data_IF_419191593189
#
_entry.id   IF_419191593189
#
_cell.length_a   1.000
_cell.length_b   1.000
_cell.length_c   1.000
_cell.angle_alpha   90.00
_cell.angle_beta   90.00
_cell.angle_gamma   90.00
#
_symmetry.space_group_name_H-M   'P 1'
#
loop_
_entity.id
_entity.type
_entity.pdbx_description
1 polymer ?
#
# COMPACT_ATOMS: atom_id res chain seq x y z
N UNK A 1 4.45 35.02 0.89
CA UNK A 1 5.78 33.91 1.54
C UNK A 1 7.04 33.88 0.65
N UNK A 2 7.94 34.20 1.70
CA UNK A 2 9.45 33.68 0.86
C UNK A 2 9.44 32.49 0.75
N UNK A 3 10.28 32.03 -0.85
CA UNK A 3 10.28 30.74 -1.46
C UNK A 3 10.62 29.39 -0.60
N UNK A 4 11.58 29.41 0.33
CA UNK A 4 11.75 28.75 1.16
C UNK A 4 10.85 28.22 1.93
N UNK A 5 9.61 29.39 2.48
CA UNK A 5 8.50 28.71 2.73
C UNK A 5 7.80 27.93 2.95
N UNK A 6 7.23 28.50 1.40
CA UNK A 6 6.25 27.70 0.42
C UNK A 6 7.44 26.14 0.16
N UNK A 7 8.29 26.12 -0.19
CA UNK A 7 8.75 24.63 0.02
C UNK A 7 9.11 23.62 1.21
N UNK A 8 9.33 24.55 2.57
CA UNK A 8 9.16 23.70 3.57
C UNK A 8 7.78 23.19 3.85
N UNK A 9 6.99 24.35 3.64
CA UNK A 9 5.34 23.69 3.92
C UNK A 9 5.01 22.70 3.35
N UNK A 10 5.29 22.72 1.61
CA UNK A 10 5.18 21.54 0.59
C UNK A 10 5.84 20.39 0.76
N UNK A 11 7.31 20.14 1.54
CA UNK A 11 8.07 19.46 2.11
C UNK A 11 6.76 18.40 3.24
N UNK A 12 6.31 19.65 4.37
CA UNK A 12 5.77 19.01 5.82
C UNK A 12 4.55 18.47 5.16
N UNK A 13 3.73 18.93 4.05
CA UNK A 13 2.61 18.56 3.80
C UNK A 13 2.99 16.90 2.97
N UNK A 14 3.82 16.94 2.28
CA UNK A 14 4.47 15.43 1.60
C UNK A 14 4.59 14.55 2.19
N UNK A 15 5.27 14.70 3.18
CA UNK A 15 6.34 13.96 4.42
C UNK A 15 4.70 13.53 5.62
N UNK A 16 3.89 14.46 5.67
CA UNK A 16 2.76 14.03 6.43
C UNK A 16 1.78 12.70 5.67
N UNK A 17 1.37 13.33 4.37
CA UNK A 17 0.77 12.51 3.54
C UNK A 17 1.34 11.36 3.21
N UNK A 18 2.65 11.10 2.82
CA UNK A 18 3.34 10.22 2.82
C UNK A 18 3.43 8.71 3.86
N UNK A 19 3.47 9.31 5.26
CA UNK A 19 3.76 8.87 6.48
C UNK A 19 2.00 8.44 6.91
N UNK A 20 1.24 9.14 6.47
CA UNK A 20 -0.46 8.64 6.28
C UNK A 20 -0.93 7.38 5.40
N UNK A 21 -0.53 7.63 3.98
CA UNK A 21 -0.35 6.30 3.57
C UNK A 21 -0.04 5.08 3.70
N UNK A 22 1.88 5.16 3.99
CA UNK A 22 2.43 4.14 4.68
C UNK A 22 1.44 3.25 5.75
N UNK A 23 1.11 3.88 7.01
CA UNK A 23 0.48 3.67 8.06
C UNK A 23 -0.63 3.01 7.56
N UNK A 24 -1.76 3.21 7.03
CA UNK A 24 -3.01 2.96 6.45
C UNK A 24 -3.08 1.95 5.09
N UNK A 25 -1.93 1.95 4.75
CA UNK A 25 -2.04 0.84 3.53
C UNK A 25 -1.88 -0.11 4.00
N UNK A 26 -2.69 -1.56 2.93
CA UNK A 26 -2.89 -2.81 3.37
C UNK A 26 -2.17 -4.07 3.29
N UNK A 27 -0.93 -3.12 3.13
CA UNK A 27 0.53 -4.56 3.16
C UNK A 27 1.24 -3.52 3.97
N UNK A 28 0.95 -2.43 5.15
CA UNK A 28 1.49 -2.53 6.43
C UNK A 28 0.87 -3.35 7.42
N UNK A 29 2.15 -3.75 8.07
CA UNK A 29 1.92 -5.08 9.06
C UNK A 29 1.33 -4.84 10.45
N UNK A 30 0.49 -5.64 10.46
CA UNK A 30 -0.62 -5.40 11.23
C UNK A 30 0.43 -5.75 13.04
N UNK A 31 0.46 -4.51 13.79
CA UNK A 31 1.03 -4.70 15.17
C UNK A 31 0.13 -3.99 16.19
N UNK A 32 0.58 -4.76 17.35
CA UNK A 32 -0.51 -4.98 18.57
C UNK A 32 0.09 -5.46 19.93
N UNK A 33 -0.61 -5.17 20.77
CA UNK A 33 0.01 -5.30 22.38
C UNK A 33 -1.70 -6.50 22.97
N UNK A 34 -1.15 -7.82 23.13
CA UNK A 34 -2.31 -8.38 23.79
C UNK A 34 -1.65 -8.88 25.20
N UNK A 35 -2.69 -9.10 26.05
CA UNK A 35 -2.28 -10.09 27.44
C UNK A 35 -2.92 -10.74 27.17
N UNK A 36 -1.99 -12.44 27.49
CA UNK A 36 -2.59 -13.90 27.07
C UNK A 36 -1.20 -14.16 28.31
N UNK A 37 -2.44 -14.77 29.14
CA UNK A 37 -1.98 -15.68 29.97
C UNK A 37 -0.88 -14.73 31.58
N UNK A 38 -1.56 -13.62 31.26
CA UNK A 38 -1.15 -12.59 32.58
C UNK A 38 0.25 -11.76 31.94
N UNK A 39 0.50 -12.35 30.71
CA UNK A 39 1.75 -11.40 30.42
C UNK A 39 1.35 -10.56 28.80
N UNK A 40 1.97 -9.34 28.65
CA UNK A 40 2.01 -8.39 28.15
C UNK A 40 2.79 -8.97 26.80
N UNK A 41 1.95 -9.06 25.44
CA UNK A 41 2.44 -9.52 24.25
C UNK A 41 2.65 -8.78 23.46
N UNK A 42 3.98 -8.36 22.65
CA UNK A 42 3.73 -7.52 21.33
C UNK A 42 4.00 -8.58 20.34
N UNK A 43 3.60 -8.38 19.35
CA UNK A 43 3.19 -8.86 17.93
C UNK A 43 3.22 -7.83 16.51
N UNK A 44 3.73 -8.68 15.34
CA UNK A 44 3.80 -7.61 14.12
C UNK A 44 3.57 -9.07 13.21
N UNK A 45 2.48 -8.73 12.60
CA UNK A 45 2.15 -9.90 11.62
C UNK A 45 2.37 -9.46 10.17
N UNK A 46 2.95 -9.90 9.11
CA UNK A 46 3.28 -9.42 8.27
C UNK A 46 1.90 -10.07 7.39
N UNK A 47 1.52 -8.55 5.89
CA UNK A 47 0.32 -8.48 5.36
C UNK A 47 1.09 -8.97 3.64
N UNK A 48 2.19 -8.81 3.55
CA UNK A 48 2.47 -8.72 2.36
C UNK A 48 4.03 -10.34 2.40
N UNK A 49 3.88 -10.73 1.07
CA UNK A 49 4.46 -11.95 0.64
C UNK A 49 4.91 -11.88 -0.71
N UNK A 50 6.08 -11.93 -1.21
CA UNK A 50 6.39 -12.37 -2.43
C UNK A 50 5.91 -13.59 -3.01
N UNK A 51 5.72 -13.87 -4.30
CA UNK A 51 5.09 -15.21 -4.69
C UNK A 51 6.27 -16.62 -4.83
N UNK A 52 7.54 -16.49 -4.65
CA UNK A 52 8.51 -17.00 -5.00
C UNK A 52 9.28 -17.88 -4.31
N UNK A 53 8.74 -17.83 -2.85
CA UNK A 53 9.28 -18.21 -1.74
C UNK A 53 7.44 -18.59 -0.61
N UNK A 54 8.15 -19.07 0.11
CA UNK A 54 7.18 -19.31 1.89
C UNK A 54 7.36 -18.04 2.66
N UNK A 55 6.58 -17.69 3.23
CA UNK A 55 6.43 -16.44 3.96
C UNK A 55 6.67 -17.04 5.54
N UNK A 56 7.90 -16.37 6.89
CA UNK A 56 7.65 -17.03 8.12
C UNK A 56 6.86 -16.17 8.61
N UNK A 57 6.05 -16.39 9.22
CA UNK A 57 5.26 -16.01 10.27
C UNK A 57 5.80 -15.84 11.75
N UNK A 58 6.27 -15.40 12.20
CA UNK A 58 6.57 -15.31 14.21
C UNK A 58 5.41 -15.22 14.74
N UNK A 59 5.89 -15.51 15.98
CA UNK A 59 4.94 -15.84 17.25
C UNK A 59 5.94 -15.40 18.74
N UNK A 60 5.56 -14.53 19.60
CA UNK A 60 6.06 -14.64 20.35
C UNK A 60 5.72 -16.03 21.42
N UNK A 61 7.02 -16.59 22.29
CA UNK A 61 7.21 -17.76 22.63
C UNK A 61 5.56 -17.30 24.23
N UNK A 62 5.48 -18.34 24.66
CA UNK A 62 4.21 -18.36 25.91
C UNK A 62 4.54 -19.62 26.22
N UNK A 63 4.78 -19.25 28.05
CA UNK A 63 5.13 -20.86 28.42
C UNK A 63 3.97 -21.67 28.51
N UNK A 64 4.02 -23.12 28.61
CA UNK A 64 2.86 -23.46 28.85
C UNK A 64 2.13 -23.74 27.42
N UNK A 65 2.37 -23.07 26.59
CA UNK A 65 2.01 -23.18 24.94
C UNK A 65 2.42 -23.35 23.68
N UNK A 66 1.54 -24.36 22.86
CA UNK A 66 2.00 -24.37 21.57
C UNK A 66 1.36 -23.41 20.90
N UNK A 67 2.44 -22.81 20.01
CA UNK A 67 1.34 -22.12 18.68
C UNK A 67 0.89 -23.16 17.58
N UNK A 68 0.03 -22.54 16.81
CA UNK A 68 -0.38 -23.10 15.79
C UNK A 68 -0.34 -21.78 14.50
N UNK A 69 -0.24 -21.64 13.44
CA UNK A 69 -0.66 -20.97 12.48
C UNK A 69 -1.53 -21.07 12.19
N UNK A 70 -2.87 -20.51 12.17
CA UNK A 70 -4.35 -21.05 11.72
C UNK A 70 -4.64 -20.46 10.28
N UNK A 71 -5.18 -21.09 9.05
CA UNK A 71 -5.24 -20.30 7.90
C UNK A 71 -5.83 -20.50 6.82
N UNK A 72 -6.39 -19.88 5.59
CA UNK A 72 -7.17 -20.40 4.92
C UNK A 72 -6.83 -19.71 3.74
N UNK A 73 -7.21 -20.09 2.84
CA UNK A 73 -7.71 -19.01 1.06
C UNK A 73 -8.38 -17.85 1.29
N UNK A 74 -8.15 -16.88 1.09
CA UNK A 74 -9.57 -15.62 1.34
C UNK A 74 -10.39 -15.72 0.19
N UNK A 75 -11.32 -15.44 1.19
CA UNK A 75 -13.10 -15.48 0.61
C UNK A 75 -13.29 -16.94 -0.32
N UNK A 76 -12.71 -18.16 0.75
CA UNK A 76 -13.09 -19.47 -0.22
C UNK A 76 -13.69 -20.23 1.14
N UNK A 77 -14.43 -21.04 1.39
CA UNK A 77 -15.21 -21.75 1.65
C UNK A 77 -14.28 -23.35 2.30
N UNK A 78 -12.90 -22.76 2.22
CA UNK A 78 -12.25 -24.15 2.59
C UNK A 78 -12.25 -24.23 4.34
N UNK A 79 -12.06 -25.11 4.24
CA UNK A 79 -11.67 -25.50 6.44
C UNK A 79 -10.60 -24.74 6.99
N UNK A 80 -10.10 -24.32 7.91
CA UNK A 80 -9.29 -23.97 8.41
C UNK A 80 -8.09 -24.80 8.73
N UNK A 81 -6.79 -24.29 7.82
CA UNK A 81 -5.79 -25.61 8.16
C UNK A 81 -5.49 -25.14 9.32
N UNK A 82 -4.84 -25.65 10.42
CA UNK A 82 -4.12 -25.96 12.10
C UNK A 82 -2.57 -26.13 11.40
N UNK A 83 -1.59 -25.80 11.72
CA UNK A 83 -0.54 -26.09 11.46
C UNK A 83 0.49 -25.56 12.80
N UNK A 84 1.26 -26.72 13.14
CA UNK A 84 1.88 -26.46 14.30
C UNK A 84 3.30 -25.39 13.94
N UNK A 85 3.63 -24.16 15.07
CA UNK A 85 4.59 -23.58 14.38
C UNK A 85 5.88 -24.76 15.25
N UNK A 86 6.70 -23.96 14.36
CA UNK A 86 8.03 -24.91 15.04
C UNK A 86 9.08 -23.69 15.66
N UNK A 87 9.50 -24.12 17.11
CA UNK A 87 10.24 -23.62 18.10
C UNK A 87 11.73 -22.89 17.72
N UNK A 88 11.77 -21.72 17.37
CA UNK A 88 13.41 -21.61 17.06
C UNK A 88 13.79 -20.00 17.72
N UNK A 89 14.97 -19.95 18.04
CA UNK A 89 15.39 -18.35 18.12
C UNK A 89 13.94 -17.71 19.14
N UNK A 90 13.94 -18.16 20.53
CA UNK A 90 12.49 -18.31 21.54
C UNK A 90 11.18 -17.85 20.63
N UNK A 91 11.33 -18.02 19.34
CA UNK A 91 10.04 -17.64 19.02
C UNK A 91 9.23 -18.79 18.36
N UNK A 92 8.19 -18.60 18.14
CA UNK A 92 7.58 -19.72 17.67
C UNK A 92 7.26 -19.58 16.06
N UNK A 93 7.64 -20.27 14.75
CA UNK A 93 7.61 -20.04 13.62
C UNK A 93 6.91 -20.88 12.84
N UNK A 94 5.92 -20.15 12.13
CA UNK A 94 4.97 -20.96 11.05
C UNK A 94 5.60 -20.39 9.49
N UNK A 95 5.32 -21.06 8.30
CA UNK A 95 5.06 -20.88 7.28
C UNK A 95 4.35 -20.81 6.34
N UNK A 96 3.62 -19.70 6.00
CA UNK A 96 2.66 -20.10 4.85
C UNK A 96 3.54 -20.38 3.39
N UNK A 97 3.04 -21.35 2.84
CA UNK A 97 3.18 -21.79 1.18
C UNK A 97 3.15 -20.40 0.32
N UNK A 98 3.71 -20.37 -0.61
CA UNK A 98 3.48 -19.36 -1.65
C UNK A 98 2.42 -19.51 -2.57
N UNK A 99 1.71 -18.31 -2.90
CA UNK A 99 0.51 -18.23 -3.53
C UNK A 99 0.59 -17.99 -4.73
N UNK A 100 0.43 -17.41 -6.07
CA UNK A 100 -0.11 -17.06 -7.21
C UNK A 100 0.29 -15.36 -7.38
N UNK A 101 0.79 -14.25 -8.13
CA UNK A 101 0.20 -12.93 -7.75
C UNK A 101 -1.32 -12.74 -7.51
N UNK A 102 -1.60 -11.81 -6.78
CA UNK A 102 -2.63 -11.40 -6.36
C UNK A 102 -3.98 -12.46 -5.23
N UNK A 103 -2.83 -13.62 -5.20
CA UNK A 103 -3.47 -14.48 -3.62
C UNK A 103 -3.33 -13.77 -2.90
N UNK A 104 -4.37 -14.33 -1.87
CA UNK A 104 -4.30 -13.88 -0.69
C UNK A 104 -5.03 -14.94 0.35
N UNK A 105 -4.15 -14.86 1.38
CA UNK A 105 -4.11 -15.95 3.00
C UNK A 105 -4.78 -14.95 3.73
N UNK A 106 -5.75 -15.65 4.70
CA UNK A 106 -6.49 -14.94 5.74
C UNK A 106 -5.70 -16.24 6.93
N UNK A 107 -5.36 -15.57 7.81
CA UNK A 107 -4.23 -15.78 8.74
C UNK A 107 -4.05 -15.72 10.10
N UNK A 108 -4.32 -16.42 11.44
CA UNK A 108 -4.04 -15.87 12.85
C UNK A 108 -2.85 -16.86 13.63
N UNK A 109 -2.66 -16.41 14.68
CA UNK A 109 -2.18 -17.73 15.15
C UNK A 109 -2.74 -17.68 16.92
N UNK A 110 -3.35 -18.70 16.59
CA UNK A 110 -3.70 -19.54 17.86
C UNK A 110 -2.30 -20.33 18.40
N UNK A 111 -2.88 -20.24 19.95
CA UNK A 111 -1.51 -20.88 21.34
C UNK A 111 -2.97 -22.18 22.01
N UNK A 112 -2.60 -23.31 21.81
CA UNK A 112 -3.06 -24.32 22.60
C UNK A 112 -1.89 -24.42 24.09
N UNK A 113 -3.14 -24.94 24.78
CA UNK A 113 -2.36 -24.80 26.64
C UNK A 113 -1.59 -26.40 26.19
N UNK A 114 -0.53 -26.71 26.80
CA UNK A 114 -0.13 -28.19 26.25
C UNK A 114 -0.62 -29.27 27.21
N UNK A 115 -1.35 -29.03 28.07
CA UNK A 115 -1.70 -29.87 29.28
C UNK A 115 -3.33 -29.78 29.38
N UNK A 116 -3.88 -29.20 28.22
CA UNK A 116 -5.40 -28.98 28.59
C UNK A 116 -5.80 -28.69 26.66
N UNK A 117 -5.84 -29.67 25.77
CA UNK A 117 -6.13 -29.43 24.68
C UNK A 117 -7.46 -28.48 24.44
N UNK A 118 -8.21 -28.30 25.10
CA UNK A 118 -9.39 -27.28 25.11
C UNK A 118 -9.67 -25.82 24.81
N UNK A 119 -7.98 -25.56 25.85
CA UNK A 119 -8.00 -24.06 25.87
C UNK A 119 -7.40 -23.64 24.82
N UNK A 120 -7.60 -22.53 23.98
CA UNK A 120 -7.02 -21.94 22.72
C UNK A 120 -7.30 -20.13 23.27
N UNK A 121 -5.92 -20.17 22.78
CA UNK A 121 -6.09 -18.18 23.17
C UNK A 121 -5.68 -17.80 21.42
N UNK A 122 -6.34 -16.69 21.26
CA UNK A 122 -6.26 -16.02 20.01
C UNK A 122 -5.02 -15.00 20.17
N UNK A 123 -3.97 -14.65 19.27
CA UNK A 123 -2.94 -14.04 19.17
C UNK A 123 -3.19 -12.39 18.79
N UNK A 124 -4.36 -12.78 17.94
CA UNK A 124 -4.59 -11.47 17.13
C UNK A 124 -7.23 -11.64 16.97
N UNK A 125 -7.31 -9.80 18.03
CA UNK A 125 -8.90 -10.36 17.70
C UNK A 125 -9.04 -10.28 16.24
N UNK A 126 -8.55 -9.83 15.07
CA UNK A 126 -8.69 -9.69 13.97
C UNK A 126 -7.62 -10.56 13.21
N UNK A 127 -8.39 -11.40 11.86
CA UNK A 127 -7.61 -12.03 11.09
C UNK A 127 -6.41 -11.09 10.05
N UNK A 128 -5.52 -11.83 9.88
CA UNK A 128 -4.80 -10.84 9.00
C UNK A 128 -5.25 -11.29 7.49
N UNK A 129 -5.34 -10.78 6.66
CA UNK A 129 -5.37 -10.95 5.19
C UNK A 129 -3.54 -10.86 4.74
N UNK A 130 -3.25 -11.58 4.28
CA UNK A 130 -1.61 -11.25 3.55
C UNK A 130 -1.89 -11.64 2.20
N UNK A 131 -1.07 -10.58 1.06
CA UNK A 131 -1.32 -10.77 0.01
C UNK A 131 -0.25 -11.25 -1.26
N UNK A 132 0.21 -12.26 -1.53
CA UNK A 132 1.31 -12.09 -2.75
C UNK A 132 1.02 -11.24 -4.02
N UNK A 133 2.38 -11.00 -3.93
CA UNK A 133 3.10 -9.92 -5.41
C UNK A 133 4.31 -11.02 -5.87
N UNK A 134 4.42 -10.74 -7.25
CA UNK A 134 5.59 -10.64 -7.74
C UNK A 134 6.75 -9.95 -7.31
N UNK A 135 7.87 -10.39 -7.81
CA UNK A 135 9.52 -9.88 -7.56
C UNK A 135 9.14 -8.38 -8.54
N UNK A 136 9.33 -6.84 -7.93
CA UNK A 136 9.53 -6.43 -8.31
C UNK A 136 11.04 -6.18 -8.55
N UNK A 137 11.59 -5.31 -9.58
CA UNK A 137 12.98 -4.87 -9.81
C UNK A 137 13.41 -4.02 -8.90
N UNK A 138 14.15 -3.81 -7.87
CA UNK A 138 14.37 -2.82 -6.98
C UNK A 138 14.68 -1.50 -7.32
N UNK A 139 15.47 -1.28 -8.62
CA UNK A 139 15.70 -0.13 -9.38
C UNK A 139 14.27 0.92 -10.01
N UNK A 140 13.86 -0.33 -10.34
CA UNK A 140 11.85 0.21 -11.22
C UNK A 140 10.92 0.32 -9.61
N UNK A 141 10.93 0.35 -8.73
CA UNK A 141 10.43 0.33 -7.78
C UNK A 141 10.66 1.61 -7.27
N UNK A 142 11.78 1.72 -6.87
CA UNK A 142 13.05 3.07 -6.59
C UNK A 142 12.77 4.31 -6.96
N UNK A 143 12.96 4.04 -8.57
CA UNK A 143 12.33 5.12 -9.37
C UNK A 143 11.17 5.84 -9.33
N UNK A 144 10.15 4.61 -9.63
CA UNK A 144 8.52 4.79 -9.25
C UNK A 144 8.30 5.37 -8.39
N UNK A 145 8.73 5.24 -6.85
CA UNK A 145 8.67 5.99 -5.71
C UNK A 145 8.90 7.20 -5.87
N UNK A 146 10.85 7.53 -6.44
CA UNK A 146 11.24 8.61 -6.83
C UNK A 146 10.42 9.68 -7.11
N UNK A 147 9.67 9.50 -8.64
CA UNK A 147 8.90 10.43 -9.37
C UNK A 147 8.05 10.33 -8.87
N UNK A 148 6.66 9.48 -8.08
CA UNK A 148 5.39 10.08 -7.77
C UNK A 148 5.52 11.40 -6.35
N UNK A 149 6.49 11.10 -5.50
CA UNK A 149 7.11 11.41 -4.33
C UNK A 149 7.21 12.89 -4.69
N UNK A 150 8.08 12.96 -5.99
CA UNK A 150 8.51 14.38 -5.95
C UNK A 150 7.30 15.23 -6.93
N UNK A 151 6.74 14.30 -7.98
CA UNK A 151 5.62 14.95 -8.56
C UNK A 151 4.79 15.07 -7.05
N UNK A 152 4.33 15.00 -6.21
CA UNK A 152 3.39 15.04 -4.68
C UNK A 152 3.94 16.51 -4.06
N UNK A 153 5.46 16.09 -4.26
CA UNK A 153 6.05 18.04 -4.21
C UNK A 153 6.04 18.70 -4.61
N UNK A 154 5.98 18.59 -5.43
CA UNK A 154 6.05 19.82 -6.74
C UNK A 154 4.90 20.41 -6.93
N UNK A 155 3.90 19.53 -6.73
CA UNK A 155 2.15 19.76 -6.83
C UNK A 155 1.93 20.28 -5.91
N UNK A 156 2.12 20.03 -4.25
CA UNK A 156 1.87 20.81 -3.22
C UNK A 156 2.68 22.19 -3.43
N UNK A 157 3.52 21.72 -3.89
CA UNK A 157 4.53 23.42 -4.16
C UNK A 157 4.07 24.44 -4.99
N UNK A 158 3.55 23.67 -6.13
CA UNK A 158 2.90 24.95 -6.81
C UNK A 158 1.70 25.56 -6.43
N UNK A 159 0.78 24.31 -6.15
CA UNK A 159 -0.42 25.11 -5.15
C UNK A 159 -0.43 25.96 -4.48
N UNK A 160 0.38 25.82 -3.33
CA UNK A 160 0.68 27.30 -3.12
C UNK A 160 1.36 28.26 -3.57
N UNK A 161 2.21 28.16 -4.33
CA UNK A 161 2.98 29.19 -5.10
C UNK A 161 2.12 29.88 -5.87
N UNK A 162 0.75 29.06 -6.37
CA UNK A 162 -0.55 29.58 -7.09
C UNK A 162 -0.92 30.86 -6.61
N UNK A 163 -1.12 30.95 -4.80
CA UNK A 163 -1.58 31.60 -4.09
C UNK A 163 -0.84 32.86 -4.01
N UNK A 164 0.66 32.70 -4.25
CA UNK A 164 1.80 33.39 -3.74
C UNK A 164 2.09 34.75 -4.83
N UNK A 165 1.99 36.00 -5.26
CA UNK A 165 2.80 36.74 -5.60
C UNK A 165 4.22 36.53 -6.37
N UNK A 166 4.63 36.90 -6.89
CA UNK A 166 5.89 36.34 -7.44
C UNK A 166 6.62 35.25 -7.88
N UNK A 167 6.09 34.11 -8.22
CA UNK A 167 7.04 33.17 -8.95
C UNK A 167 6.54 32.69 -10.08
N UNK A 168 7.12 31.89 -11.37
CA UNK A 168 7.09 31.23 -12.47
C UNK A 168 6.42 29.87 -11.71
N UNK A 169 4.92 30.20 -11.47
CA UNK A 169 4.31 28.80 -11.27
C UNK A 169 4.52 28.20 -12.36
N UNK A 170 3.98 28.34 -13.97
CA UNK A 170 3.64 27.57 -15.04
C UNK A 170 5.44 26.75 -14.85
N UNK A 171 6.06 27.32 -14.41
CA UNK A 171 7.04 26.03 -14.54
C UNK A 171 7.26 24.81 -13.37
N UNK A 172 6.98 25.27 -12.47
CA UNK A 172 6.34 24.19 -11.76
C UNK A 172 5.22 23.38 -11.69
N UNK A 173 4.47 23.85 -12.26
CA UNK A 173 3.66 22.94 -12.73
C UNK A 173 3.74 21.72 -13.99
N UNK A 174 4.63 22.73 -14.83
CA UNK A 174 5.36 21.41 -15.93
C UNK A 174 6.19 20.74 -15.20
N UNK A 175 7.12 21.26 -14.70
CA UNK A 175 7.62 20.01 -13.92
C UNK A 175 6.90 18.67 -12.92
N UNK A 176 6.23 19.44 -12.08
CA UNK A 176 4.55 18.39 -11.84
C UNK A 176 4.47 17.87 -12.45
N UNK A 177 3.69 17.94 -13.63
CA UNK A 177 3.02 16.87 -14.85
C UNK A 177 3.99 16.17 -15.09
N UNK A 178 5.09 16.67 -15.86
CA UNK A 178 6.48 15.82 -16.21
C UNK A 178 6.39 14.21 -15.30
N UNK A 179 6.93 14.83 -14.49
CA UNK A 179 7.04 13.90 -12.95
C UNK A 179 5.80 13.14 -12.34
N UNK A 180 4.54 13.40 -12.71
CA UNK A 180 3.44 12.76 -12.57
C UNK A 180 3.31 11.57 -13.53
N UNK A 181 3.73 12.32 -14.81
CA UNK A 181 3.36 10.90 -16.08
C UNK A 181 4.53 10.47 -16.30
N UNK A 182 5.81 10.22 -15.91
CA UNK A 182 6.86 9.19 -15.84
C UNK A 182 6.78 7.89 -14.37
N UNK A 183 6.17 8.60 -13.01
CA UNK A 183 6.14 7.96 -12.28
C UNK A 183 4.79 6.99 -12.26
N UNK A 184 3.61 8.06 -12.89
CA UNK A 184 2.43 7.39 -13.04
C UNK A 184 2.07 6.41 -13.66
N UNK A 185 2.29 6.73 -15.44
CA UNK A 185 2.35 6.32 -16.36
C UNK A 185 3.25 6.03 -17.39
N UNK A 186 4.54 5.80 -16.38
CA UNK A 186 5.64 4.79 -17.34
C UNK A 186 6.07 3.78 -16.19
N UNK A 187 6.44 4.37 -14.82
CA UNK A 187 6.87 3.92 -13.72
C UNK A 187 5.88 2.47 -13.10
N UNK A 188 4.36 3.34 -12.78
CA UNK A 188 3.26 2.74 -12.14
C UNK A 188 3.19 1.19 -13.01
N UNK A 189 2.55 1.41 -14.11
CA UNK A 189 2.59 0.28 -15.37
C UNK A 189 3.49 -0.86 -15.28
N UNK A 190 5.01 -0.56 -14.96
CA UNK A 190 5.98 -1.35 -15.08
C UNK A 190 5.73 -2.14 -13.87
N UNK A 191 5.51 -1.35 -12.08
CA UNK A 191 5.82 -1.73 -10.64
C UNK A 191 4.48 -3.03 -10.88
N UNK A 192 3.34 -2.52 -12.09
CA UNK A 192 1.91 -3.11 -11.71
C UNK A 192 2.26 -4.66 -12.49
N UNK A 193 3.22 -4.62 -13.44
CA UNK A 193 3.13 -5.67 -14.61
C UNK A 193 4.02 -6.89 -13.80
N UNK A 194 5.08 -6.28 -12.91
CA UNK A 194 5.71 -7.22 -12.57
C UNK A 194 4.78 -7.87 -11.33
N UNK A 195 4.48 -6.78 -10.50
CA UNK A 195 3.89 -7.42 -9.56
C UNK A 195 2.53 -8.29 -10.07
N UNK A 196 2.01 -7.99 -10.26
CA UNK A 196 0.41 -8.66 -10.78
C UNK A 196 0.32 -9.00 -12.30
N UNK A 197 1.16 -8.96 -12.87
CA UNK A 197 0.79 -9.52 -14.29
C UNK A 197 -0.04 -8.55 -15.86
N UNK A 198 -0.30 -7.42 -15.34
CA UNK A 198 -0.98 -6.56 -15.98
C UNK A 198 -0.76 -5.01 -15.96
N UNK A 199 -0.08 -4.24 -17.11
CA UNK A 199 0.70 -3.05 -17.22
C UNK A 199 -0.38 -2.17 -16.31
N UNK A 200 -1.59 -1.79 -16.98
CA UNK A 200 -2.76 -1.25 -16.53
C UNK A 200 -3.94 -1.83 -16.08
N UNK A 201 -4.72 -1.54 -15.11
CA UNK A 201 -6.10 -1.98 -14.89
C UNK A 201 -6.96 -1.04 -14.43
N UNK A 202 -7.23 0.03 -14.93
CA UNK A 202 -7.46 1.35 -14.62
C UNK A 202 -8.26 1.23 -16.00
N UNK A 203 -9.56 2.55 -15.73
CA UNK A 203 -10.38 2.81 -16.95
C UNK A 203 -9.20 3.33 -18.17
N UNK A 204 -9.68 2.87 -19.82
CA UNK A 204 -11.41 2.07 -20.03
C UNK A 204 -10.55 0.63 -20.00
N UNK A 205 -9.43 -0.01 -19.61
CA UNK A 205 -9.70 -1.37 -19.37
C UNK A 205 -10.33 -2.04 -18.15
N UNK A 206 -10.76 -1.20 -17.24
CA UNK A 206 -10.87 -1.65 -16.08
C UNK A 206 -11.01 -1.02 -15.03
N UNK A 207 -11.43 -0.87 -13.85
CA UNK A 207 -11.97 -0.20 -12.69
C UNK A 207 -10.73 -0.30 -11.20
N UNK A 208 -9.32 -0.51 -11.48
CA UNK A 208 -8.28 -0.41 -10.34
C UNK A 208 -8.49 1.11 -10.10
N UNK A 209 -9.03 1.17 -8.50
CA UNK A 209 -8.43 1.90 -7.96
C UNK A 209 -7.33 3.16 -7.63
N UNK A 210 -5.90 2.00 -8.45
CA UNK A 210 -4.87 3.00 -8.08
C UNK A 210 -4.35 3.64 -8.73
N UNK A 211 -5.20 2.68 -10.27
CA UNK A 211 -4.91 3.39 -11.95
C UNK A 211 -5.63 4.78 -11.76
N UNK A 212 -7.00 4.24 -11.12
CA UNK A 212 -7.98 5.99 -11.64
C UNK A 212 -7.66 6.79 -11.29
N UNK A 213 -7.10 6.58 -9.58
CA UNK A 213 -6.05 7.99 -8.62
C UNK A 213 -5.89 8.55 -9.64
N UNK A 214 -4.31 7.74 -10.20
CA UNK A 214 -3.37 8.37 -11.48
C UNK A 214 -3.54 9.06 -12.52
N UNK A 215 -4.80 8.30 -13.32
CA UNK A 215 -5.47 8.77 -14.53
C UNK A 215 -5.90 10.34 -13.72
N UNK A 216 -6.86 10.18 -12.43
CA UNK A 216 -7.52 11.45 -12.15
C UNK A 216 -6.66 12.61 -12.13
N UNK A 217 -5.66 12.45 -11.37
CA UNK A 217 -4.81 13.96 -11.27
C UNK A 217 -3.71 14.20 -12.27
N UNK A 218 -4.05 13.04 -13.55
CA UNK A 218 -3.04 13.56 -14.78
C UNK A 218 -4.22 14.63 -15.12
N UNK A 219 -5.74 13.94 -15.37
CA UNK A 219 -6.94 14.71 -16.13
C UNK A 219 -7.28 16.08 -15.62
N UNK A 220 -6.58 16.35 -14.06
CA UNK A 220 -6.97 17.37 -13.55
C UNK A 220 -5.49 18.50 -13.79
N UNK A 221 -4.55 17.62 -14.26
CA UNK A 221 -3.51 18.62 -14.28
C UNK A 221 -3.57 19.34 -15.80
N UNK A 222 -3.75 18.23 -16.78
CA UNK A 222 -4.52 18.62 -18.34
C UNK A 222 -5.79 19.93 -18.44
N UNK A 223 -6.46 19.72 -17.52
CA UNK A 223 -7.55 21.11 -17.17
C UNK A 223 -7.07 21.74 -16.69
N UNK A 224 -6.42 22.22 -15.93
CA UNK A 224 -5.45 23.16 -15.15
C UNK A 224 -4.51 23.86 -16.18
N UNK A 225 -3.77 23.09 -16.92
CA UNK A 225 -2.95 23.54 -18.51
C UNK A 225 -4.07 24.18 -19.68
N UNK A 226 -5.29 23.36 -19.91
CA UNK A 226 -6.28 24.27 -20.82
C UNK A 226 -6.88 25.06 -20.20
N UNK A 227 -7.17 25.34 -19.57
CA UNK A 227 -8.03 26.24 -18.38
C UNK A 227 -6.75 27.55 -18.74
N UNK A 228 -5.30 27.42 -17.67
CA UNK A 228 -5.05 28.59 -18.21
C UNK A 228 -4.34 28.82 -19.47
N UNK A 229 -4.37 27.74 -20.16
CA UNK A 229 -4.03 28.53 -21.44
C UNK A 229 -5.07 29.64 -22.13
N UNK A 230 -6.38 29.46 -21.88
CA UNK A 230 -7.70 30.12 -21.94
C UNK A 230 -7.42 31.33 -21.27
N UNK A 231 -7.15 31.58 -20.40
CA UNK A 231 -7.87 32.58 -19.22
C UNK A 231 -6.08 33.10 -18.57
N UNK A 232 -5.31 33.17 -18.65
CA UNK A 232 -3.97 32.56 -17.92
C UNK A 232 -3.97 32.75 -16.69
N UNK A 233 -5.58 32.45 -16.07
CA UNK A 233 -5.29 32.60 -14.29
C UNK A 233 -4.63 31.45 -13.36
N UNK A 234 -3.27 30.77 -13.34
CA UNK A 234 -3.00 30.85 -12.18
C UNK A 234 -3.09 29.69 -11.37
N UNK A 235 -4.25 30.39 -10.60
CA UNK A 235 -5.41 29.50 -9.82
C UNK A 235 -5.76 27.88 -9.97
N UNK A 236 -5.96 27.54 -11.63
CA UNK A 236 -6.11 26.86 -12.18
C UNK A 236 -5.14 25.14 -11.32
N UNK A 237 -3.99 25.62 -11.42
CA UNK A 237 -2.78 24.83 -10.73
C UNK A 237 -3.25 24.75 -9.35
N UNK A 238 -3.44 25.40 -8.68
CA UNK A 238 -4.08 25.41 -7.17
C UNK A 238 -5.24 24.24 -7.21
N UNK A 239 -6.11 24.17 -7.99
CA UNK A 239 -7.25 23.13 -8.20
C UNK A 239 -6.80 21.54 -8.36
N UNK A 240 -6.04 22.03 -9.52
CA UNK A 240 -4.99 20.35 -9.66
C UNK A 240 -4.70 19.67 -8.79
N UNK A 241 -3.45 20.78 -7.66
CA UNK A 241 -2.78 20.39 -6.59
C UNK A 241 -3.56 19.72 -5.82
N UNK A 242 -4.71 20.51 -4.96
CA UNK A 242 -5.41 20.16 -3.99
C UNK A 242 -6.53 18.57 -4.98
N UNK A 243 -6.79 18.46 -5.68
CA UNK A 243 -7.07 17.01 -6.34
C UNK A 243 -6.28 16.25 -5.77
N UNK A 244 -5.19 16.29 -6.60
CA UNK A 244 -3.71 15.40 -6.42
C UNK A 244 -3.61 15.06 -4.32
N UNK A 245 -3.67 15.95 -3.69
CA UNK A 245 -3.24 15.54 -2.63
C UNK A 245 -4.61 14.74 -2.34
N UNK A 246 -5.66 15.53 -2.49
CA UNK A 246 -6.51 14.70 -2.14
C UNK A 246 -6.73 13.24 -2.07
N UNK A 247 -6.60 12.97 -3.15
CA UNK A 247 -6.18 11.42 -4.27
C UNK A 247 -5.12 10.77 -3.40
N UNK A 248 -4.21 11.29 -3.26
CA UNK A 248 -3.25 10.73 -2.11
C UNK A 248 -3.08 10.50 -0.77
N UNK A 249 -4.61 10.88 -0.63
CA UNK A 249 -5.26 11.02 1.00
C UNK A 249 -5.96 9.41 0.80
N UNK A 250 -6.11 8.83 -0.04
CA UNK A 250 -7.01 7.87 -0.17
C UNK A 250 -5.68 6.39 -0.43
N UNK A 251 -5.96 5.77 0.97
CA UNK A 251 -4.62 4.73 0.85
C UNK A 251 -4.68 3.82 -0.33
N UNK A 252 -3.35 3.93 -1.03
CA UNK A 252 -2.64 2.86 -1.87
C UNK A 252 -3.50 1.21 -1.74
N UNK A 253 -4.02 0.98 -2.87
CA UNK A 253 -4.11 -0.10 -3.23
C UNK A 253 -5.40 -1.06 -2.36
N UNK A 254 -6.55 0.14 -1.26
CA UNK A 254 -7.47 -0.55 -0.94
C UNK A 254 -8.16 -0.53 -2.46
N UNK A 255 -8.82 -2.11 -2.13
CA UNK A 255 -9.46 -2.86 -3.19
C UNK A 255 -8.17 -3.68 -4.49
N UNK A 256 -7.23 -3.22 -4.35
CA UNK A 256 -5.76 -3.69 -5.30
C UNK A 256 -6.67 -5.46 -5.65
N UNK A 257 -5.75 -5.52 -6.56
CA UNK A 257 -5.98 -6.90 -7.58
C UNK A 257 -6.34 -8.19 -6.53
N UNK A 258 -7.09 -9.43 -6.69
CA UNK A 258 -7.09 -10.47 -6.09
C UNK A 258 -7.25 -11.57 -6.92
N UNK A 259 -6.80 -12.69 -6.47
CA UNK A 259 -7.15 -13.66 -7.39
C UNK A 259 -8.19 -14.05 -6.85
N UNK A 260 -9.09 -14.81 -8.16
CA UNK A 260 -10.14 -15.52 -7.61
C UNK A 260 -9.70 -17.34 -7.35
N UNK A 261 -9.77 -17.84 -6.22
CA UNK A 261 -8.86 -19.26 -6.66
C UNK A 261 -10.30 -20.45 -7.11
N UNK A 262 -10.97 -19.90 -7.30
CA UNK A 262 -12.04 -21.26 -8.12
C UNK A 262 -12.35 -21.01 -9.85
N UNK A 263 -11.75 -19.67 -10.08
CA UNK A 263 -11.38 -19.03 -11.74
C UNK A 263 -9.96 -19.43 -12.25
N UNK A 264 -9.05 -19.23 -11.22
CA UNK A 264 -7.99 -19.15 -11.07
C UNK A 264 -7.62 -17.70 -12.18
N UNK A 265 -8.36 -16.63 -12.04
CA UNK A 265 -8.11 -15.16 -13.02
C UNK A 265 -8.11 -14.35 -11.96
N UNK A 266 -7.13 -12.94 -12.24
CA UNK A 266 -7.24 -12.20 -11.36
C UNK A 266 -8.07 -11.34 -11.40
N UNK A 267 -8.98 -10.84 -10.46
CA UNK A 267 -10.23 -10.02 -10.55
C UNK A 267 -9.80 -8.66 -9.83
N UNK A 268 -10.12 -7.77 -10.54
CA UNK A 268 -9.46 -6.26 -10.11
C UNK A 268 -10.67 -5.69 -9.17
N UNK A 269 -10.35 -4.99 -8.43
CA UNK A 269 -11.04 -4.45 -7.45
C UNK A 269 -11.17 -2.80 -7.08
#
# INVERSE_FOLDING_TARGET
MKKYQIWLLAAIITVAAAVFQRMTGPTYPLKGTKEIAGQKIKFKLTRSAETNRSVDITAPAIEGYQAYLVFKKYKTNDSLTYQPMKFENQQWVGSLPPLPAAGKYVYNIHYQHLQNNNQWLVLSDKDVVIRFKGEVPAWILVLHIVFIFSAMLFSNFTGILSVSKNFNVVFWAKITFVFLMIGGFVFGPLVQKYAFGAFWTGFPFGYDLTDNKVLLSVLAWVIAFLMYRRNKNVRWFLFASLITFAIYLIPHSLFGSELDFTTGVVKQG
#
